data_IF_535004010600
#
_entry.id   IF_535004010600
#
_cell.length_a   1.000
_cell.length_b   1.000
_cell.length_c   1.000
_cell.angle_alpha   90.00
_cell.angle_beta   90.00
_cell.angle_gamma   90.00
#
_symmetry.space_group_name_H-M   'P 1'
#
loop_
_entity.id
_entity.type
_entity.pdbx_description
1 polymer ?
#
# COMPACT_ATOMS: atom_id res chain seq x y z
N UNK A 1 1.76 -4.38 19.28
CA UNK A 1 1.63 -5.44 18.13
C UNK A 1 0.57 -5.83 17.22
N UNK A 2 -0.62 -5.75 17.34
CA UNK A 2 -2.07 -5.44 16.54
C UNK A 2 -2.04 -4.85 15.31
N UNK A 3 -1.23 -3.57 15.26
CA UNK A 3 -0.99 -2.96 13.85
C UNK A 3 0.06 -3.43 12.83
N UNK A 4 0.60 -4.73 13.23
CA UNK A 4 2.00 -5.02 12.03
C UNK A 4 0.77 -5.69 11.34
N UNK A 5 -0.14 -6.53 11.87
CA UNK A 5 -0.49 -7.42 10.64
C UNK A 5 -1.63 -6.52 9.42
N UNK A 6 -2.18 -5.78 9.82
CA UNK A 6 -2.76 -4.56 8.99
C UNK A 6 -1.81 -4.21 8.20
N UNK A 7 -0.49 -3.53 8.74
CA UNK A 7 0.44 -3.34 7.87
C UNK A 7 1.41 -4.15 7.00
N UNK A 8 1.64 -5.40 6.95
CA UNK A 8 2.42 -5.99 6.32
C UNK A 8 0.87 -6.87 5.25
N UNK A 9 -0.09 -6.93 5.39
CA UNK A 9 -1.41 -6.93 4.31
C UNK A 9 -1.17 -5.93 3.73
N UNK A 10 -1.72 -4.68 4.04
CA UNK A 10 -1.31 -3.69 3.21
C UNK A 10 0.16 -3.31 2.21
N UNK A 11 1.13 -4.03 2.42
CA UNK A 11 2.34 -3.99 2.26
C UNK A 11 2.20 -4.86 0.28
N UNK A 12 1.45 -6.12 1.22
CA UNK A 12 1.37 -7.37 -0.14
C UNK A 12 0.32 -6.97 -0.38
N UNK A 13 -1.01 -6.18 -0.79
CA UNK A 13 -1.80 -5.39 -1.12
C UNK A 13 -1.13 -5.05 -2.38
N UNK A 14 0.04 -3.91 -1.72
CA UNK A 14 0.30 -2.89 -2.98
C UNK A 14 0.93 -3.80 -4.13
N UNK A 15 1.86 -4.92 -3.44
CA UNK A 15 2.93 -5.44 -4.31
C UNK A 15 1.59 -6.51 -5.44
N UNK A 16 0.46 -6.96 -4.99
CA UNK A 16 -0.31 -7.22 -5.93
C UNK A 16 -0.77 -6.69 -6.75
N UNK A 17 -1.24 -5.20 -6.14
CA UNK A 17 -2.05 -4.26 -7.15
C UNK A 17 -1.01 -3.56 -8.46
N UNK A 18 0.18 -3.44 -7.26
CA UNK A 18 1.14 -2.88 -8.77
C UNK A 18 1.39 -3.65 -10.33
N UNK A 19 1.75 -5.31 -9.49
CA UNK A 19 1.89 -6.48 -10.38
C UNK A 19 0.43 -6.29 -11.47
N UNK A 20 -0.73 -6.23 -10.89
CA UNK A 20 -2.18 -6.32 -11.69
C UNK A 20 -2.05 -5.29 -12.78
N UNK A 21 -1.82 -3.89 -12.35
CA UNK A 21 -1.81 -2.78 -13.20
C UNK A 21 -0.71 -2.76 -13.91
N UNK A 22 0.16 -3.59 -13.73
CA UNK A 22 1.42 -3.28 -14.74
C UNK A 22 1.12 -4.49 -15.51
N UNK A 23 0.72 -5.70 -15.20
CA UNK A 23 0.28 -6.79 -16.76
C UNK A 23 -0.99 -6.09 -17.33
N UNK A 24 -1.91 -5.11 -16.81
CA UNK A 24 -3.34 -5.01 -17.11
C UNK A 24 -2.73 -3.17 -17.77
N UNK A 25 -2.02 -2.40 -18.02
CA UNK A 25 -1.35 -1.53 -17.97
C UNK A 25 -2.06 -1.18 -19.39
N UNK A 26 -1.59 -1.95 -20.68
CA UNK A 26 -2.15 -1.42 -21.53
C UNK A 26 -3.66 -1.29 -21.99
N UNK A 27 -4.43 -2.31 -21.03
CA UNK A 27 -5.94 -1.97 -21.19
C UNK A 27 -6.16 -1.02 -20.20
N UNK A 28 -5.83 -0.44 -19.09
CA UNK A 28 -5.81 1.05 -18.20
C UNK A 28 -5.81 2.43 -19.29
N UNK A 29 -4.78 1.76 -19.60
CA UNK A 29 -4.45 3.29 -20.68
C UNK A 29 -5.64 3.73 -21.63
N UNK A 30 -6.01 2.63 -22.16
CA UNK A 30 -6.94 2.68 -22.76
C UNK A 30 -8.60 3.28 -22.51
N UNK A 31 -8.17 3.25 -21.35
CA UNK A 31 -9.50 4.19 -20.77
C UNK A 31 -9.54 4.92 -19.99
N UNK A 32 -8.15 5.26 -20.13
CA UNK A 32 -7.74 6.70 -19.18
C UNK A 32 -8.26 6.31 -17.73
N UNK A 33 -8.17 5.25 -17.16
CA UNK A 33 -8.27 4.73 -16.01
C UNK A 33 -7.23 4.58 -14.91
N UNK A 34 -5.91 4.15 -16.10
CA UNK A 34 -4.14 4.14 -15.47
C UNK A 34 -4.15 5.31 -13.99
N UNK A 35 -4.07 6.20 -14.48
CA UNK A 35 -4.01 7.25 -13.30
C UNK A 35 -4.93 7.27 -12.47
N UNK A 36 -6.11 6.79 -12.19
CA UNK A 36 -6.57 6.54 -11.00
C UNK A 36 -6.52 5.21 -9.84
N UNK A 37 -6.19 4.16 -10.91
CA UNK A 37 -5.63 3.43 -10.58
C UNK A 37 -3.86 3.29 -9.43
N UNK A 38 -3.78 4.13 -9.92
CA UNK A 38 -2.38 5.11 -9.69
C UNK A 38 -2.23 5.86 -8.23
N UNK A 39 -3.60 6.77 -8.41
CA UNK A 39 -3.63 7.61 -7.37
C UNK A 39 -4.50 6.29 -5.76
N UNK A 40 -5.11 5.35 -6.14
CA UNK A 40 -5.34 4.34 -4.94
C UNK A 40 -4.15 3.59 -4.90
N UNK A 41 -3.20 2.99 -5.34
CA UNK A 41 -2.11 2.59 -5.37
C UNK A 41 -0.90 3.43 -4.01
N UNK A 42 -0.91 5.10 -4.63
CA UNK A 42 -0.11 5.89 -3.97
C UNK A 42 -0.96 6.03 -2.61
N UNK A 43 -2.14 6.49 -2.44
CA UNK A 43 -3.10 6.39 -1.32
C UNK A 43 -2.63 5.02 -0.28
N UNK A 44 -2.89 3.92 -0.96
CA UNK A 44 -2.06 2.42 -0.04
C UNK A 44 -1.03 2.59 0.58
N UNK A 45 -0.14 3.05 -0.78
CA UNK A 45 1.55 3.47 -0.16
C UNK A 45 1.65 4.52 1.27
N UNK A 46 0.80 5.04 1.94
CA UNK A 46 1.01 6.39 2.13
C UNK A 46 0.00 5.63 3.54
N UNK A 47 -1.21 4.75 3.73
CA UNK A 47 -1.39 4.15 4.38
C UNK A 47 -0.51 3.09 5.45
N UNK A 48 0.27 2.13 4.14
CA UNK A 48 1.29 1.60 4.89
C UNK A 48 2.61 2.72 5.86
N UNK A 49 2.71 3.28 4.98
CA UNK A 49 3.78 4.15 5.52
C UNK A 49 3.48 4.72 6.98
N UNK A 50 1.84 4.86 7.32
CA UNK A 50 1.63 5.63 8.46
C UNK A 50 1.81 4.02 9.20
N UNK A 51 0.85 3.36 8.92
CA UNK A 51 1.30 2.14 9.15
C UNK A 51 2.55 1.41 10.36
N UNK A 52 3.58 1.54 9.45
CA UNK A 52 4.84 1.66 9.58
C UNK A 52 5.14 2.53 10.47
N UNK A 53 5.35 3.66 10.84
CA UNK A 53 5.51 4.82 11.57
C UNK A 53 4.82 4.67 12.85
N UNK A 54 3.61 3.98 12.54
CA UNK A 54 3.11 3.73 14.18
C UNK A 54 3.71 2.78 14.94
N UNK A 55 4.40 1.33 14.07
CA UNK A 55 4.65 0.43 14.44
C UNK A 55 6.40 1.04 14.95
N UNK A 56 6.85 1.64 14.41
CA UNK A 56 8.33 2.28 14.83
C UNK A 56 8.41 3.37 16.09
N UNK A 57 6.78 4.15 16.43
CA UNK A 57 7.06 4.82 17.20
C UNK A 57 6.66 4.05 19.15
N UNK A 58 6.07 2.61 18.49
CA UNK A 58 5.27 1.95 19.33
C UNK A 58 6.88 0.99 19.84
N UNK A 59 7.88 0.67 18.92
CA UNK A 59 8.92 0.35 19.08
C UNK A 59 10.01 1.43 19.91
N UNK A 60 9.99 2.32 19.54
CA UNK A 60 10.77 3.49 20.14
C UNK A 60 10.28 4.32 22.18
N UNK A 61 8.64 3.41 21.78
CA UNK A 61 8.04 3.68 23.59
C UNK A 61 8.25 2.31 23.99
N UNK A 62 8.75 1.42 23.73
CA UNK A 62 8.98 0.06 24.63
C UNK A 62 8.00 -0.44 24.89
N UNK A 63 6.42 -0.16 24.15
CA UNK A 63 5.18 -0.52 24.02
C UNK A 63 5.12 -1.96 23.04
N UNK A 64 6.23 -2.65 22.84
CA UNK A 64 5.98 -3.72 21.56
C UNK A 64 6.31 -5.19 22.71
#
# INVERSE_FOLDING_TARGET
>A
MAWIIPNVFCYLMLIGFSIVIFINSEVLDHGNLLGLWVFILLGLFLVSLIGSYRIWTWIKEGKL
#
